data_IF_001571564958
#
_entry.id   IF_001571564958
#
_cell.length_a   1.000
_cell.length_b   1.000
_cell.length_c   1.000
_cell.angle_alpha   90.00
_cell.angle_beta   90.00
_cell.angle_gamma   90.00
#
_symmetry.space_group_name_H-M   'P 1'
#
loop_
_entity.id
_entity.type
_entity.pdbx_description
1 polymer ?
#
# COMPACT_ATOMS: atom_id res chain seq x y z
N UNK A 1 28.52 6.18 -59.16
CA UNK A 1 27.42 5.52 -60.27
C UNK A 1 27.09 3.96 -59.53
N UNK A 2 26.04 3.73 -59.02
CA UNK A 2 25.46 2.50 -57.92
C UNK A 2 26.57 2.22 -57.10
N UNK A 3 25.73 1.32 -55.85
CA UNK A 3 24.73 0.39 -55.84
C UNK A 3 24.36 0.92 -54.18
N UNK A 4 22.87 0.44 -54.35
CA UNK A 4 22.23 0.41 -52.84
C UNK A 4 22.73 -1.07 -52.29
N UNK A 5 22.93 -1.20 -51.56
CA UNK A 5 22.12 -2.78 -50.43
C UNK A 5 21.84 -2.55 -49.15
N UNK A 6 20.67 -3.53 -49.19
CA UNK A 6 20.13 -3.20 -48.19
C UNK A 6 19.92 -3.35 -46.51
N UNK A 7 19.20 -2.44 -46.20
CA UNK A 7 18.94 -2.58 -44.31
C UNK A 7 18.23 -3.93 -44.22
N UNK A 8 18.64 -4.98 -44.32
CA UNK A 8 18.18 -6.24 -43.91
C UNK A 8 19.27 -6.79 -42.65
N UNK A 9 19.52 -6.40 -41.42
CA UNK A 9 20.03 -7.20 -40.62
C UNK A 9 19.45 -7.04 -38.93
N UNK A 10 19.01 -7.51 -38.10
CA UNK A 10 18.33 -8.29 -36.90
C UNK A 10 17.45 -7.87 -36.26
N UNK A 11 16.34 -7.91 -36.61
CA UNK A 11 14.86 -8.60 -35.81
C UNK A 11 15.09 -9.77 -34.83
N UNK A 12 15.25 -9.57 -33.63
CA UNK A 12 15.58 -10.71 -32.45
C UNK A 12 13.92 -11.39 -31.79
N UNK A 13 12.61 -10.91 -32.78
CA UNK A 13 11.71 -11.39 -31.98
C UNK A 13 11.50 -12.31 -32.93
N UNK A 14 12.00 -13.86 -33.02
CA UNK A 14 11.24 -14.91 -33.79
C UNK A 14 11.69 -15.96 -32.98
N UNK A 15 10.97 -16.93 -32.22
CA UNK A 15 10.71 -17.74 -31.69
C UNK A 15 9.46 -18.24 -31.94
N UNK A 16 9.32 -19.73 -32.19
CA UNK A 16 7.49 -20.43 -32.52
C UNK A 16 6.86 -20.20 -31.61
N UNK A 17 5.51 -20.17 -31.20
CA UNK A 17 4.43 -20.49 -30.26
C UNK A 17 4.32 -21.90 -30.19
N UNK A 18 4.44 -21.87 -28.66
CA UNK A 18 4.71 -23.43 -28.20
C UNK A 18 2.82 -23.35 -28.23
N UNK A 19 2.29 -23.94 -28.60
CA UNK A 19 0.64 -24.39 -27.95
C UNK A 19 0.22 -24.82 -26.28
N UNK A 20 -0.11 -23.81 -25.91
CA UNK A 20 -0.50 -24.42 -24.50
C UNK A 20 -1.73 -24.65 -24.04
N UNK A 21 -2.38 -25.76 -24.08
CA UNK A 21 -3.84 -26.27 -23.90
C UNK A 21 -3.39 -26.48 -22.02
N UNK A 22 -4.25 -26.34 -21.30
CA UNK A 22 -4.22 -26.65 -19.96
C UNK A 22 -4.98 -27.91 -19.57
N UNK A 23 -4.34 -28.51 -18.75
CA UNK A 23 -4.56 -29.69 -18.98
C UNK A 23 -5.85 -30.15 -17.85
N UNK A 24 -6.67 -30.56 -17.74
CA UNK A 24 -7.86 -30.43 -16.84
C UNK A 24 -7.62 -30.67 -15.29
N UNK A 25 -8.19 -30.28 -14.66
CA UNK A 25 -7.85 -30.59 -13.00
C UNK A 25 -8.39 -32.19 -12.52
N UNK A 26 -7.82 -32.64 -11.83
CA UNK A 26 -8.24 -34.11 -11.27
C UNK A 26 -9.91 -33.94 -10.43
N UNK A 27 -10.52 -34.93 -10.63
CA UNK A 27 -11.91 -35.23 -10.77
C UNK A 27 -12.23 -34.56 -9.00
N UNK A 28 -12.59 -34.01 -8.86
CA UNK A 28 -13.21 -33.73 -7.75
C UNK A 28 -14.82 -34.37 -7.11
N UNK A 29 -15.11 -35.05 -6.78
CA UNK A 29 -16.78 -35.37 -6.39
C UNK A 29 -17.27 -34.51 -6.33
N UNK A 30 -18.28 -34.72 -7.69
CA UNK A 30 -19.51 -33.75 -7.81
C UNK A 30 -20.88 -33.65 -6.73
N UNK A 31 -20.53 -34.91 -5.73
CA UNK A 31 -21.54 -34.91 -5.36
C UNK A 31 -22.35 -34.25 -3.78
N UNK A 32 -20.56 -32.94 -3.40
CA UNK A 32 -20.63 -32.21 -2.71
C UNK A 32 -20.63 -30.37 -2.88
N UNK A 33 -20.52 -30.24 -4.25
CA UNK A 33 -20.88 -28.65 -5.01
C UNK A 33 -22.04 -28.38 -5.19
N UNK A 34 -23.04 -29.60 -5.40
CA UNK A 34 -24.42 -28.69 -5.35
C UNK A 34 -25.16 -28.66 -4.06
N UNK A 35 -24.82 -29.33 -2.98
CA UNK A 35 -25.44 -28.76 -1.69
C UNK A 35 -24.88 -27.72 -1.07
N UNK A 36 -23.22 -27.23 -1.83
CA UNK A 36 -22.90 -25.68 -0.33
C UNK A 36 -22.94 -24.71 -2.16
N UNK A 37 -23.45 -25.13 -2.82
CA UNK A 37 -23.93 -23.76 -4.43
C UNK A 37 -25.76 -23.70 -3.96
N UNK A 38 -26.65 -24.47 -3.76
CA UNK A 38 -27.82 -24.25 -3.25
C UNK A 38 -28.00 -23.24 -1.92
N UNK A 39 -27.26 -23.59 -0.60
CA UNK A 39 -26.66 -22.80 0.76
C UNK A 39 -26.10 -21.58 0.18
N UNK A 40 -25.45 -21.49 -0.45
CA UNK A 40 -24.80 -20.03 -0.69
C UNK A 40 -25.58 -18.78 -1.18
N UNK A 41 -26.15 -20.01 -2.61
CA UNK A 41 -27.56 -18.94 -3.24
C UNK A 41 -28.84 -18.45 -1.74
N UNK A 42 -29.35 -19.20 -1.54
CA UNK A 42 -29.77 -18.34 -0.17
C UNK A 42 -29.24 -17.22 0.50
N UNK A 43 -27.73 -17.22 0.84
CA UNK A 43 -27.23 -16.11 1.59
C UNK A 43 -26.72 -14.72 0.90
N UNK A 44 -26.48 -15.02 -0.45
CA UNK A 44 -25.62 -14.30 -1.59
C UNK A 44 -27.51 -13.10 -2.66
N UNK A 45 -28.16 -13.81 -2.80
CA UNK A 45 -29.01 -13.14 -3.10
C UNK A 45 -29.67 -11.72 -2.82
N UNK A 46 -29.77 -10.73 -3.64
CA UNK A 46 -30.00 -9.56 -3.64
C UNK A 46 -31.51 -9.51 -3.34
N UNK A 47 -31.84 -8.57 -1.92
CA UNK A 47 -33.31 -8.21 -1.92
C UNK A 47 -33.65 -7.12 -3.46
N UNK A 48 -34.80 -7.05 -3.46
CA UNK A 48 -34.93 -6.01 -4.64
C UNK A 48 -34.91 -5.05 -4.10
N UNK A 49 -34.37 -3.41 -4.92
CA UNK A 49 -33.65 -2.32 -4.34
C UNK A 49 -35.08 -2.02 -3.68
N UNK A 50 -36.47 -2.07 -3.88
CA UNK A 50 -37.53 -1.69 -2.97
C UNK A 50 -37.67 -2.39 -1.46
N UNK A 51 -36.84 -3.27 -1.09
CA UNK A 51 -36.81 -3.59 0.39
C UNK A 51 -35.71 -3.18 1.03
N UNK A 52 -35.27 -2.09 0.58
CA UNK A 52 -33.82 -1.69 1.30
C UNK A 52 -34.78 -0.36 2.05
N UNK A 53 -36.20 0.09 2.10
CA UNK A 53 -37.22 0.86 3.03
C UNK A 53 -37.29 0.06 4.13
N UNK A 54 -37.42 -1.02 4.69
CA UNK A 54 -37.28 -1.18 5.93
C UNK A 54 -35.91 -1.46 6.85
N UNK A 55 -35.48 -1.23 6.46
CA UNK A 55 -33.79 -2.22 7.07
C UNK A 55 -33.16 -1.48 8.12
N UNK A 56 -33.35 -0.02 8.44
CA UNK A 56 -32.86 1.09 9.40
C UNK A 56 -31.40 1.26 8.67
N UNK A 57 -30.86 1.96 9.94
CA UNK A 57 -29.14 2.46 9.13
C UNK A 57 -28.45 1.23 10.00
N UNK A 58 -28.23 0.02 10.11
CA UNK A 58 -27.55 -0.76 10.44
C UNK A 58 -26.02 -1.21 9.82
N UNK A 59 -24.98 -1.68 10.31
CA UNK A 59 -23.79 -2.08 9.78
C UNK A 59 -23.94 -3.03 8.71
N UNK A 60 -25.48 -3.98 8.14
CA UNK A 60 -25.20 -5.05 7.15
C UNK A 60 -25.75 -3.92 6.23
N UNK A 61 -26.44 -3.30 5.76
CA UNK A 61 -26.58 -2.13 4.80
C UNK A 61 -25.21 -1.28 4.34
N UNK A 62 -23.85 -0.52 5.30
CA UNK A 62 -23.05 -0.50 5.19
C UNK A 62 -22.27 -1.56 3.94
N UNK A 63 -21.85 -2.24 4.79
CA UNK A 63 -21.42 -3.57 3.98
C UNK A 63 -22.18 -4.43 2.50
N UNK A 64 -22.82 -4.30 2.25
CA UNK A 64 -24.10 -4.26 1.19
C UNK A 64 -23.86 -3.58 0.05
N UNK A 65 -24.03 -2.22 0.78
CA UNK A 65 -23.76 -0.76 0.06
C UNK A 65 -22.42 -0.86 -0.56
N UNK A 66 -21.23 -0.76 0.01
CA UNK A 66 -19.91 -1.26 -0.59
C UNK A 66 -19.88 -2.27 -1.05
N UNK A 67 -20.49 -3.36 -1.06
CA UNK A 67 -20.13 -4.47 -2.29
C UNK A 67 -20.77 -4.36 -3.43
N UNK A 68 -21.89 -4.09 -3.43
CA UNK A 68 -23.21 -3.54 -4.55
C UNK A 68 -22.20 -2.80 -5.49
N UNK A 69 -21.50 -1.68 -5.01
CA UNK A 69 -20.42 -1.02 -5.79
C UNK A 69 -19.74 -1.35 -6.68
N UNK A 70 -18.89 -2.79 -5.83
CA UNK A 70 -17.58 -3.00 -6.53
C UNK A 70 -18.10 -4.78 -7.50
N UNK A 71 -19.94 -5.34 -7.38
CA UNK A 71 -20.30 -5.58 -8.13
C UNK A 71 -20.66 -5.26 -9.81
N UNK A 72 -20.55 -4.04 -10.29
CA UNK A 72 -20.97 -3.21 -11.31
C UNK A 72 -20.00 -3.68 -12.71
N UNK A 73 -20.63 -4.03 -13.43
CA UNK A 73 -21.87 -4.03 -14.32
C UNK A 73 -22.89 -5.34 -13.37
N UNK A 74 -22.55 -6.65 -12.94
CA UNK A 74 -23.19 -7.46 -12.42
C UNK A 74 -23.77 -6.92 -11.27
N UNK A 75 -24.95 -7.76 -11.08
CA UNK A 75 -25.65 -7.53 -10.13
C UNK A 75 -24.79 -8.31 -8.57
N UNK A 76 -24.17 -9.41 -9.02
CA UNK A 76 -23.59 -10.29 -7.62
C UNK A 76 -22.01 -10.25 -8.16
N UNK A 77 -21.22 -10.34 -6.64
CA UNK A 77 -19.58 -10.63 -6.80
C UNK A 77 -19.40 -11.99 -7.51
N UNK A 78 -19.03 -12.54 -8.61
CA UNK A 78 -19.12 -13.27 -8.99
C UNK A 78 -18.05 -14.00 -8.21
N UNK A 79 -18.25 -14.85 -7.94
CA UNK A 79 -17.50 -16.09 -6.71
C UNK A 79 -16.60 -16.64 -7.25
N UNK A 80 -17.15 -16.80 -8.23
CA UNK A 80 -15.94 -17.43 -9.16
C UNK A 80 -14.53 -16.78 -9.52
N UNK A 81 -15.10 -15.15 -9.82
CA UNK A 81 -13.79 -14.44 -9.94
C UNK A 81 -12.87 -14.12 -8.32
N UNK A 82 -13.44 -13.86 -7.38
CA UNK A 82 -12.72 -14.34 -6.35
C UNK A 82 -12.03 -15.64 -5.76
N UNK A 83 -12.85 -16.72 -6.27
CA UNK A 83 -11.28 -17.98 -6.16
C UNK A 83 -10.69 -18.09 -7.14
N UNK A 84 -10.48 -17.33 -8.63
CA UNK A 84 -9.76 -17.01 -9.27
C UNK A 84 -8.83 -16.09 -8.80
N UNK A 85 -9.03 -15.23 -8.27
CA UNK A 85 -8.12 -14.32 -7.83
C UNK A 85 -7.22 -14.56 -6.73
N UNK A 86 -8.20 -15.64 -5.40
CA UNK A 86 -7.26 -16.49 -4.38
C UNK A 86 -6.48 -17.66 -5.29
N UNK A 87 -6.86 -18.40 -6.32
CA UNK A 87 -5.62 -19.35 -7.08
C UNK A 87 -4.80 -18.48 -7.81
N UNK A 88 -5.24 -17.47 -8.18
CA UNK A 88 -3.66 -16.84 -8.92
C UNK A 88 -3.03 -15.99 -7.87
N UNK A 89 -3.68 -15.71 -6.64
CA UNK A 89 -2.73 -15.36 -5.49
C UNK A 89 -1.84 -16.37 -4.91
N UNK A 90 -2.63 -17.76 -4.84
CA UNK A 90 -1.67 -18.92 -4.38
C UNK A 90 -0.43 -19.39 -5.56
N UNK A 91 -0.65 -19.42 -6.71
CA UNK A 91 -0.02 -19.57 -7.61
C UNK A 91 1.25 -18.53 -7.86
N UNK A 92 1.21 -17.14 -7.44
CA UNK A 92 2.17 -16.02 -7.73
C UNK A 92 2.65 -16.38 -6.27
N UNK A 93 2.52 -16.94 -5.69
CA UNK A 93 3.09 -17.44 -4.00
C UNK A 93 3.61 -18.46 -4.00
N UNK A 94 3.30 -19.31 -5.18
CA UNK A 94 4.26 -21.00 -5.43
C UNK A 94 4.81 -20.40 -6.37
N UNK A 95 4.98 -19.45 -7.62
CA UNK A 95 5.78 -18.54 -8.27
C UNK A 95 6.95 -17.74 -6.95
N UNK A 96 6.94 -18.25 -5.57
CA UNK A 96 8.05 -17.26 -5.43
C UNK A 96 8.89 -17.34 -6.00
N UNK A 97 9.31 -16.11 -6.74
CA UNK A 97 11.09 -15.42 -7.13
C UNK A 97 11.60 -16.54 -6.73
N UNK A 98 12.40 -17.34 -7.48
CA UNK A 98 12.90 -18.14 -6.90
C UNK A 98 14.18 -17.01 -5.60
N UNK A 99 13.92 -18.21 -4.70
CA UNK A 99 14.19 -16.94 -3.20
C UNK A 99 15.87 -16.31 -4.13
N UNK A 100 15.84 -15.37 -3.91
CA UNK A 100 17.50 -14.70 -3.87
C UNK A 100 18.19 -15.03 -3.00
N UNK A 101 18.02 -16.32 -2.37
CA UNK A 101 19.23 -17.13 -2.07
C UNK A 101 20.51 -17.20 -2.83
N UNK A 102 21.42 -16.50 -2.62
CA UNK A 102 22.46 -16.23 -3.22
C UNK A 102 22.49 -15.14 -4.42
N UNK A 103 21.71 -14.32 -4.53
CA UNK A 103 22.03 -12.79 -4.50
C UNK A 103 22.45 -12.19 -3.57
N UNK A 104 23.42 -11.08 -3.20
CA UNK A 104 23.59 -10.49 -2.16
C UNK A 104 22.28 -9.49 -2.05
N UNK A 105 21.45 -9.64 -0.97
CA UNK A 105 20.60 -8.96 -0.86
C UNK A 105 20.63 -7.37 -0.52
N UNK A 106 20.38 -6.87 -1.48
CA UNK A 106 20.53 -5.45 -1.68
C UNK A 106 20.62 -4.50 -0.02
N UNK A 107 21.27 -4.41 0.68
CA UNK A 107 21.07 -3.75 1.83
C UNK A 107 20.31 -2.58 1.74
N UNK A 108 19.51 -2.63 2.15
CA UNK A 108 18.44 -1.70 2.34
C UNK A 108 18.93 -0.85 3.02
N UNK A 109 19.06 0.36 2.00
CA UNK A 109 19.42 1.87 2.83
C UNK A 109 18.62 2.73 3.09
N UNK A 110 18.54 3.19 4.17
CA UNK A 110 17.35 4.46 4.26
C UNK A 110 18.01 5.63 3.84
N UNK A 111 17.14 6.16 3.18
CA UNK A 111 17.76 7.54 2.20
C UNK A 111 17.12 8.57 3.10
N UNK A 112 16.63 8.40 4.21
CA UNK A 112 15.33 9.53 5.29
C UNK A 112 14.86 10.37 4.27
N UNK A 113 14.11 11.18 5.10
CA UNK A 113 12.90 12.14 5.21
C UNK A 113 13.61 12.77 3.40
N UNK A 114 14.87 12.74 2.87
CA UNK A 114 15.24 13.33 1.24
C UNK A 114 14.03 13.28 0.21
N UNK A 115 13.79 14.30 -0.48
CA UNK A 115 12.60 14.40 -1.82
C UNK A 115 13.27 12.76 -2.55
N UNK A 116 12.67 12.35 -3.35
CA UNK A 116 12.64 11.21 -4.36
C UNK A 116 12.52 12.22 -5.59
N UNK A 117 13.66 12.04 -6.05
CA UNK A 117 14.02 12.52 -7.53
C UNK A 117 13.65 12.09 -8.48
N UNK A 118 13.25 12.61 -9.79
CA UNK A 118 12.46 11.64 -10.68
C UNK A 118 11.53 11.10 -10.60
N UNK A 119 10.12 11.10 -9.44
CA UNK A 119 8.81 10.74 -9.12
C UNK A 119 8.07 10.86 -10.81
N UNK A 120 7.11 10.46 -11.04
CA UNK A 120 6.35 10.97 -12.24
C UNK A 120 4.88 10.66 -11.86
N UNK A 121 4.26 12.15 -11.68
CA UNK A 121 3.09 12.37 -11.56
C UNK A 121 2.49 12.72 -13.14
N UNK A 122 1.90 11.74 -13.89
CA UNK A 122 1.53 11.61 -15.12
C UNK A 122 2.66 11.49 -15.69
N UNK A 123 3.08 12.35 -17.05
CA UNK A 123 3.67 12.35 -17.86
C UNK A 123 4.83 12.96 -17.31
N UNK A 124 5.33 13.69 -16.43
CA UNK A 124 6.16 15.12 -16.10
C UNK A 124 6.92 14.44 -14.70
N UNK A 125 8.04 13.75 -15.43
CA UNK A 125 9.00 14.78 -13.75
C UNK A 125 8.93 15.00 -12.95
N UNK A 126 8.68 15.07 -11.55
CA UNK A 126 9.04 16.04 -10.65
C UNK A 126 9.52 15.92 -9.51
N UNK A 127 10.20 16.50 -8.46
CA UNK A 127 10.85 15.70 -6.99
C UNK A 127 9.51 15.83 -6.08
N UNK A 128 9.03 14.44 -5.58
CA UNK A 128 7.89 14.46 -4.50
C UNK A 128 8.39 14.10 -3.36
N UNK A 129 8.39 14.92 -1.72
CA UNK A 129 9.00 14.81 -1.05
C UNK A 129 7.24 14.04 0.01
N UNK A 130 7.39 13.82 1.47
CA UNK A 130 6.62 13.45 2.55
C UNK A 130 6.46 14.67 2.77
N UNK A 131 4.81 15.29 3.43
CA UNK A 131 5.04 16.23 4.37
C UNK A 131 5.54 16.39 5.88
N UNK A 132 5.99 17.37 5.62
CA UNK A 132 6.78 17.28 7.57
C UNK A 132 5.81 18.45 7.85
N UNK A 133 5.59 18.19 9.21
CA UNK A 133 4.34 19.25 9.60
C UNK A 133 4.84 19.81 11.30
N UNK A 134 6.07 19.19 11.88
CA UNK A 134 6.27 19.14 12.82
C UNK A 134 7.79 19.70 12.83
N UNK A 135 8.48 20.69 13.73
CA UNK A 135 10.07 20.70 13.38
C UNK A 135 10.66 21.14 14.68
N UNK A 136 11.50 20.45 15.75
CA UNK A 136 11.94 21.31 16.97
C UNK A 136 13.88 21.17 16.68
N UNK A 137 13.77 22.34 17.57
CA UNK A 137 15.49 22.36 17.42
C UNK A 137 16.04 22.11 18.95
N UNK A 138 16.85 21.66 19.41
CA UNK A 138 18.03 21.33 20.65
C UNK A 138 18.42 23.00 21.04
N UNK A 139 17.51 23.46 21.92
CA UNK A 139 18.16 24.65 22.60
C UNK A 139 19.65 24.61 22.66
N UNK A 140 20.49 23.60 22.86
CA UNK A 140 21.87 23.28 23.55
C UNK A 140 22.66 22.91 22.37
N UNK A 141 22.09 22.60 21.04
CA UNK A 141 23.19 22.49 19.97
C UNK A 141 22.01 22.80 18.89
N UNK A 142 22.35 23.55 17.59
CA UNK A 142 21.37 23.98 17.02
C UNK A 142 21.51 22.77 15.70
N UNK A 143 22.68 21.65 15.81
CA UNK A 143 22.80 20.70 14.71
C UNK A 143 21.86 19.32 15.41
N UNK A 144 21.25 19.62 16.31
CA UNK A 144 20.09 18.41 16.68
C UNK A 144 18.84 18.88 16.01
N UNK A 145 18.61 18.64 15.71
CA UNK A 145 16.85 18.84 14.97
C UNK A 145 16.09 17.17 14.82
N UNK A 146 14.49 17.74 15.25
CA UNK A 146 13.59 16.75 15.59
C UNK A 146 12.72 17.14 14.59
N UNK A 147 11.80 16.39 13.67
CA UNK A 147 10.76 16.71 12.47
C UNK A 147 9.70 15.18 12.88
N UNK A 148 8.58 15.56 12.47
CA UNK A 148 7.37 14.94 12.66
C UNK A 148 6.97 15.17 11.16
N UNK A 149 6.40 13.97 10.31
CA UNK A 149 5.79 13.78 9.20
C UNK A 149 4.63 13.26 9.29
N UNK A 150 3.71 13.08 8.51
CA UNK A 150 2.65 12.79 8.37
C UNK A 150 2.42 11.47 8.42
N UNK A 151 3.20 10.69 7.98
CA UNK A 151 2.90 9.18 7.87
C UNK A 151 4.35 8.73 8.18
N UNK A 152 5.80 8.98 8.29
CA UNK A 152 6.69 8.73 8.66
C UNK A 152 7.31 8.69 9.79
N UNK A 153 6.71 8.96 10.86
CA UNK A 153 6.81 9.24 12.07
C UNK A 153 7.86 10.29 12.69
N UNK A 154 8.82 10.57 13.67
CA UNK A 154 9.85 11.42 14.12
C UNK A 154 11.16 10.86 13.64
N UNK A 155 11.58 11.72 13.32
CA UNK A 155 12.68 11.48 12.52
C UNK A 155 14.12 12.70 13.01
N UNK A 156 15.54 12.51 13.98
CA UNK A 156 16.44 12.86 14.38
C UNK A 156 17.26 13.42 13.39
N UNK A 157 17.98 14.32 13.36
CA UNK A 157 19.21 14.47 13.08
C UNK A 157 20.20 14.75 13.97
N UNK A 158 21.41 14.74 13.96
CA UNK A 158 22.69 15.74 14.57
C UNK A 158 23.75 16.12 14.35
N UNK A 159 23.15 16.04 12.98
CA UNK A 159 24.43 16.86 12.24
C UNK A 159 23.66 17.93 10.93
N UNK A 160 22.96 18.87 11.53
CA UNK A 160 22.23 19.84 11.00
C UNK A 160 21.80 19.59 9.59
N UNK A 161 21.15 18.53 9.56
CA UNK A 161 20.19 17.32 8.63
C UNK A 161 20.64 16.65 7.26
N UNK A 162 22.03 16.73 7.44
CA UNK A 162 23.00 16.05 6.42
C UNK A 162 22.75 14.40 6.55
N UNK A 163 22.14 13.76 7.65
CA UNK A 163 21.60 12.71 8.13
C UNK A 163 20.31 12.76 8.70
N UNK A 164 19.54 11.62 8.75
CA UNK A 164 18.71 11.46 9.38
C UNK A 164 18.31 9.85 10.05
N UNK A 165 18.06 9.80 11.45
CA UNK A 165 17.83 8.81 12.37
C UNK A 165 16.13 9.03 12.92
N UNK A 166 15.09 7.12 11.64
CA UNK A 166 13.76 7.40 12.31
C UNK A 166 13.84 7.10 13.79
N UNK A 167 13.32 7.74 14.90
CA UNK A 167 13.28 7.36 16.29
C UNK A 167 12.20 6.90 16.69
N UNK A 168 10.74 6.77 15.86
CA UNK A 168 9.38 6.25 16.24
C UNK A 168 8.74 4.96 15.45
N UNK A 169 9.38 4.30 14.44
CA UNK A 169 9.24 3.27 13.60
C UNK A 169 7.81 2.31 13.99
N UNK A 170 8.68 1.88 15.99
CA UNK A 170 7.60 1.15 16.23
C UNK A 170 6.29 1.84 16.86
N UNK A 171 5.93 2.65 16.47
CA UNK A 171 4.88 3.25 17.30
C UNK A 171 3.35 3.15 16.62
N UNK A 172 2.49 3.29 17.43
CA UNK A 172 1.13 2.42 16.68
C UNK A 172 0.62 3.45 15.68
N UNK A 173 0.60 5.14 16.24
CA UNK A 173 0.52 5.65 14.70
C UNK A 173 2.24 6.83 14.29
N UNK A 174 2.24 6.59 13.21
CA UNK A 174 3.79 7.64 12.13
C UNK A 174 3.25 9.01 12.00
N UNK A 175 1.41 9.37 11.93
CA UNK A 175 1.25 10.54 11.56
C UNK A 175 1.59 11.16 13.28
N UNK A 176 2.66 12.59 12.36
CA UNK A 176 3.33 13.28 13.72
C UNK A 176 2.84 14.62 13.17
N UNK A 177 1.97 15.55 13.87
CA UNK A 177 1.24 16.89 13.64
C UNK A 177 2.00 17.84 14.67
N UNK A 178 2.45 17.66 16.02
CA UNK A 178 3.44 17.95 17.03
C UNK A 178 4.72 17.57 17.55
N UNK A 179 5.61 18.69 17.78
CA UNK A 179 6.21 18.38 18.92
C UNK A 179 6.64 19.49 19.47
N UNK A 180 7.57 18.90 20.70
CA UNK A 180 7.82 19.67 21.61
C UNK A 180 9.03 18.86 22.61
N UNK A 181 10.10 19.82 22.71
CA UNK A 181 11.46 19.59 24.16
C UNK A 181 10.86 19.86 25.28
N UNK A 182 11.24 18.81 26.20
CA UNK A 182 11.01 19.61 27.29
C UNK A 182 11.82 21.03 27.69
N UNK A 183 11.80 21.80 28.68
CA UNK A 183 12.24 22.82 28.69
C UNK A 183 13.26 23.21 29.42
N UNK A 184 13.05 22.13 30.63
CA UNK A 184 13.96 21.58 31.68
C UNK A 184 15.05 20.67 31.23
N UNK A 185 14.32 19.80 30.44
CA UNK A 185 15.70 18.67 29.97
C UNK A 185 14.98 18.03 28.82
N UNK A 186 16.27 18.79 27.29
CA UNK A 186 15.97 18.87 26.00
C UNK A 186 16.32 17.42 25.49
N UNK A 187 16.18 16.31 26.34
CA UNK A 187 16.39 15.18 26.24
C UNK A 187 15.30 13.79 25.78
N UNK A 188 14.42 14.82 26.54
CA UNK A 188 13.06 14.40 26.63
C UNK A 188 12.23 15.05 25.25
N UNK A 189 11.34 14.20 24.59
CA UNK A 189 10.61 15.12 23.46
C UNK A 189 9.27 14.13 23.79
N UNK A 190 8.52 15.33 23.43
CA UNK A 190 6.70 15.06 23.26
C UNK A 190 6.69 15.33 21.41
N UNK A 191 5.71 14.00 21.53
CA UNK A 191 5.24 13.94 19.96
C UNK A 191 3.84 14.27 19.97
N UNK A 192 2.67 14.80 19.66
CA UNK A 192 0.94 14.85 19.27
C UNK A 192 1.36 14.19 18.15
N UNK A 193 0.28 12.45 18.28
CA UNK A 193 -0.01 11.97 17.35
C UNK A 193 -1.37 12.90 16.62
N UNK A 194 -1.35 12.50 14.96
CA UNK A 194 -2.28 12.79 14.27
C UNK A 194 -1.81 14.32 13.39
N UNK A 195 -2.28 14.33 12.23
CA UNK A 195 -2.17 14.67 11.72
C UNK A 195 -3.05 16.72 11.89
N UNK A 196 -2.66 17.85 11.76
CA UNK A 196 -3.06 18.90 12.47
C UNK A 196 -3.96 19.36 11.44
N UNK A 197 -3.77 18.69 10.07
CA UNK A 197 -4.56 19.16 8.82
C UNK A 197 -6.18 19.31 9.09
N UNK A 198 -7.08 19.72 8.04
CA UNK A 198 -8.27 19.38 7.46
C UNK A 198 -8.38 18.61 5.81
N UNK A 199 -8.03 17.47 5.94
CA UNK A 199 -7.88 16.89 4.53
C UNK A 199 -8.35 15.91 4.46
N UNK A 200 -9.19 15.25 3.58
CA UNK A 200 -9.66 13.77 3.35
C UNK A 200 -8.32 12.57 3.22
N UNK A 201 -7.96 12.55 3.10
CA UNK A 201 -6.37 11.70 3.41
C UNK A 201 -5.64 11.69 4.78
N UNK A 202 -6.32 12.80 5.76
CA UNK A 202 -5.86 12.88 6.96
C UNK A 202 -5.77 11.59 7.84
N UNK A 203 -4.41 11.30 8.61
CA UNK A 203 -4.25 10.18 9.63
C UNK A 203 -4.66 10.31 11.11
N UNK A 204 -5.07 9.50 11.97
CA UNK A 204 -5.68 9.74 12.90
C UNK A 204 -4.68 9.25 14.17
N UNK A 205 -4.57 10.08 15.21
CA UNK A 205 -3.53 10.11 16.33
C UNK A 205 -3.68 8.96 17.25
N UNK A 206 -2.87 8.17 18.23
CA UNK A 206 -2.32 6.93 19.11
C UNK A 206 -2.63 8.18 20.68
N UNK A 207 -2.49 9.37 20.24
CA UNK A 207 -2.71 10.34 21.31
C UNK A 207 -1.22 11.05 21.51
N UNK A 208 -0.71 10.98 22.44
CA UNK A 208 0.89 11.56 23.46
C UNK A 208 1.87 10.97 23.13
N UNK A 209 2.96 10.73 22.58
CA UNK A 209 3.99 10.01 22.80
C UNK A 209 5.07 10.94 23.76
N UNK A 210 5.61 9.89 24.35
CA UNK A 210 7.02 11.18 25.26
C UNK A 210 8.17 9.93 25.16
N UNK A 211 9.41 10.60 24.89
CA UNK A 211 10.79 9.76 24.63
C UNK A 211 10.81 9.19 26.29
N UNK A 212 12.24 8.48 26.62
CA UNK A 212 12.58 7.52 27.74
C UNK A 212 13.81 8.20 27.86
#
# INVERSE_FOLDING_TARGET
>A
MGQLVDADALDPLSTPEADWTPAPPPAVAEESAKEVEEENAALVARPPMNEFEGLGDGPRKRVNFFAAQRAYPLDTLPVAGFAHGVQQALEMEAIQPAALDGEPQAAWQSIGPAPMLNSHMGNQAINVAGRTLALVIDPRNSSVVYIGTALGGVWKTTNGGDSWTPVSDGQASLAIGALALDPSNPDIVYAGTGEPTTGGDNYYGAGILKST
#
